data_IF_578677656973
#
_entry.id   IF_578677656973
#
_cell.length_a   1.000
_cell.length_b   1.000
_cell.length_c   1.000
_cell.angle_alpha   90.00
_cell.angle_beta   90.00
_cell.angle_gamma   90.00
#
_symmetry.space_group_name_H-M   'P 1'
#
loop_
_entity.id
_entity.type
_entity.pdbx_description
1 polymer ?
#
# COMPACT_ATOMS: atom_id res chain seq x y z
N UNK A 1 -13.84 18.02 22.25
CA UNK A 1 -12.83 17.80 21.57
C UNK A 1 -12.63 16.50 20.82
N UNK A 2 -13.74 15.30 21.40
CA UNK A 2 -13.56 14.24 20.24
C UNK A 2 -14.24 14.13 19.11
N UNK A 3 -15.14 15.12 19.34
CA UNK A 3 -16.02 15.40 18.10
C UNK A 3 -15.41 15.58 16.79
N UNK A 4 -14.57 16.26 16.92
CA UNK A 4 -13.86 16.84 15.93
C UNK A 4 -12.42 15.94 15.14
N UNK A 5 -12.13 15.21 16.34
CA UNK A 5 -11.47 13.87 16.06
C UNK A 5 -11.91 12.70 15.16
N UNK A 6 -13.38 12.27 15.93
CA UNK A 6 -14.24 11.47 14.64
C UNK A 6 -14.70 11.82 13.59
N UNK A 7 -15.35 13.15 13.57
CA UNK A 7 -15.28 13.44 11.91
C UNK A 7 -14.14 13.44 10.82
N UNK A 8 -12.52 13.87 11.58
CA UNK A 8 -11.30 13.38 10.61
C UNK A 8 -11.24 12.22 10.34
N UNK A 9 -11.74 11.37 11.14
CA UNK A 9 -11.64 9.75 11.08
C UNK A 9 -12.48 9.19 9.96
N UNK A 10 -13.21 9.77 9.93
CA UNK A 10 -14.42 9.36 9.03
C UNK A 10 -15.08 7.65 9.79
N UNK A 11 -15.17 7.35 8.80
CA UNK A 11 -16.16 5.76 9.12
C UNK A 11 -14.89 4.75 9.60
N UNK A 12 -13.57 5.02 10.04
CA UNK A 12 -12.61 3.96 10.31
C UNK A 12 -12.64 4.08 11.73
N UNK A 13 -12.78 2.60 11.86
CA UNK A 13 -12.62 1.63 13.28
C UNK A 13 -11.76 2.51 14.48
N UNK A 14 -12.21 3.28 15.15
CA UNK A 14 -11.36 4.28 15.79
C UNK A 14 -11.42 3.02 17.18
N UNK A 15 -10.16 3.17 18.36
CA UNK A 15 -9.72 2.74 19.67
C UNK A 15 -10.09 3.46 20.32
N UNK A 16 -11.35 3.02 21.29
CA UNK A 16 -11.78 4.04 22.78
C UNK A 16 -12.19 2.76 23.62
N UNK A 17 -10.82 2.85 24.39
CA UNK A 17 -10.85 1.86 25.65
C UNK A 17 -9.62 2.28 26.91
N UNK A 18 -10.41 2.67 28.00
CA UNK A 18 -9.80 3.36 28.67
C UNK A 18 -8.72 4.74 28.86
N UNK A 19 -9.25 5.30 28.59
CA UNK A 19 -9.57 6.64 28.15
C UNK A 19 -8.84 7.20 27.36
N UNK A 20 -8.69 6.27 26.30
CA UNK A 20 -8.25 6.80 24.71
C UNK A 20 -9.39 6.82 23.90
N UNK A 21 -9.50 7.30 23.10
CA UNK A 21 -9.97 7.76 21.85
C UNK A 21 -8.63 7.84 20.54
N UNK A 22 -8.17 6.84 19.98
CA UNK A 22 -7.55 6.87 19.16
C UNK A 22 -7.45 6.59 17.14
N UNK A 23 -7.64 7.00 16.83
CA UNK A 23 -7.53 6.30 15.18
C UNK A 23 -6.70 5.79 15.17
N UNK A 24 -7.10 4.23 15.46
CA UNK A 24 -5.81 2.99 15.47
C UNK A 24 -6.69 1.90 15.42
N UNK A 25 -6.24 1.12 14.79
CA UNK A 25 -6.74 -0.50 14.71
C UNK A 25 -5.49 -1.53 14.90
N UNK A 26 -5.53 -2.65 15.44
CA UNK A 26 -5.37 -4.01 15.13
C UNK A 26 -6.02 -4.27 13.88
N UNK A 27 -5.28 -4.74 13.03
CA UNK A 27 -5.41 -5.03 11.94
C UNK A 27 -5.45 -6.63 12.07
N UNK A 28 -4.16 -6.77 12.39
CA UNK A 28 -4.12 -8.41 13.41
C UNK A 28 -4.00 -8.13 14.70
N UNK A 29 -3.41 -9.20 15.39
CA UNK A 29 -3.05 -9.06 16.64
C UNK A 29 -1.82 -8.19 16.70
N UNK A 30 -0.76 -8.54 15.67
CA UNK A 30 0.75 -7.81 15.65
C UNK A 30 0.77 -6.96 14.84
N UNK A 31 -0.39 -6.32 13.72
CA UNK A 31 -0.27 -5.17 13.50
C UNK A 31 -0.98 -3.82 13.30
N UNK A 32 -0.58 -2.89 13.87
CA UNK A 32 -1.65 -1.98 14.02
C UNK A 32 -1.53 -0.80 12.87
N UNK A 33 -2.91 -0.66 12.25
CA UNK A 33 -3.54 0.53 11.53
C UNK A 33 -3.65 1.89 12.27
N UNK A 34 -3.04 2.99 11.84
CA UNK A 34 -3.24 4.23 12.47
C UNK A 34 -3.39 5.56 11.66
N UNK A 35 -3.92 6.70 12.32
CA UNK A 35 -3.55 8.11 11.13
C UNK A 35 -2.49 8.57 11.98
N UNK A 36 -1.91 9.50 11.52
CA UNK A 36 -1.18 10.80 11.42
C UNK A 36 -0.76 11.02 13.36
N UNK A 37 0.27 10.62 14.15
CA UNK A 37 0.42 11.36 15.55
C UNK A 37 0.85 12.92 15.55
N UNK A 38 0.06 13.71 15.49
CA UNK A 38 -0.03 15.10 15.47
C UNK A 38 0.29 15.64 16.47
N UNK A 39 1.27 16.52 16.38
CA UNK A 39 1.83 17.36 17.55
C UNK A 39 1.30 18.80 18.30
N UNK A 40 1.24 19.02 19.21
CA UNK A 40 0.43 20.44 20.06
C UNK A 40 -0.86 20.47 19.04
N UNK A 41 -1.19 21.81 18.42
CA UNK A 41 -2.77 21.84 18.02
C UNK A 41 -3.09 20.75 17.15
N UNK A 42 -2.24 19.64 15.99
CA UNK A 42 -2.54 19.18 15.46
C UNK A 42 -3.20 18.06 16.15
N UNK A 43 -2.66 17.78 17.68
CA UNK A 43 -3.34 16.85 18.16
C UNK A 43 -5.19 17.03 18.72
N UNK A 44 -5.48 17.77 18.34
CA UNK A 44 -6.86 18.36 18.66
C UNK A 44 -7.66 17.72 17.53
N UNK A 45 -7.44 17.79 16.35
CA UNK A 45 -8.42 17.13 14.72
C UNK A 45 -7.10 15.72 14.31
N UNK A 46 -6.31 15.30 15.35
CA UNK A 46 -5.56 14.14 14.92
C UNK A 46 -5.49 13.27 16.11
N UNK A 47 -4.53 12.21 15.79
CA UNK A 47 -4.58 11.67 17.03
C UNK A 47 -3.10 12.41 18.17
N UNK A 48 -3.43 12.51 19.28
CA UNK A 48 -2.49 13.25 19.85
C UNK A 48 -0.95 12.08 19.89
N UNK A 49 -0.05 12.84 19.82
CA UNK A 49 1.57 12.18 19.93
C UNK A 49 1.74 11.59 21.33
N UNK A 50 1.07 12.04 22.34
CA UNK A 50 1.47 11.70 23.55
C UNK A 50 0.64 10.41 24.17
N UNK A 51 -0.79 10.48 23.78
CA UNK A 51 -1.47 9.64 23.90
C UNK A 51 -1.21 8.31 22.71
N UNK A 52 -0.78 8.70 21.71
CA UNK A 52 -0.54 7.05 20.99
C UNK A 52 0.90 6.59 21.77
N UNK A 53 1.77 7.48 21.74
CA UNK A 53 2.74 6.91 22.21
C UNK A 53 2.80 6.48 24.15
N UNK A 54 1.93 6.65 25.16
CA UNK A 54 1.42 6.48 26.38
C UNK A 54 0.75 5.13 25.73
N UNK A 55 -0.04 5.05 25.23
CA UNK A 55 -0.58 3.71 24.84
C UNK A 55 0.30 2.98 24.11
N UNK A 56 1.29 2.89 23.13
CA UNK A 56 2.22 2.08 22.58
C UNK A 56 2.97 1.39 24.17
N UNK A 57 4.16 2.38 24.76
CA UNK A 57 4.62 2.16 25.42
C UNK A 57 4.06 0.93 26.72
N UNK A 58 2.93 1.45 27.06
CA UNK A 58 2.53 1.20 28.30
C UNK A 58 2.02 -0.33 27.66
N UNK A 59 1.22 -0.85 26.39
CA UNK A 59 0.87 -2.04 26.03
C UNK A 59 1.56 -2.96 25.62
N UNK A 60 2.62 -2.63 25.33
CA UNK A 60 3.30 -3.26 23.94
C UNK A 60 5.45 -3.11 24.51
N UNK A 61 5.16 -3.03 25.74
CA UNK A 61 6.47 -2.42 26.86
C UNK A 61 7.79 -2.01 25.64
N UNK A 62 7.36 -1.43 24.77
CA UNK A 62 8.45 -0.53 24.01
C UNK A 62 8.59 -2.00 22.97
N UNK A 63 8.29 -2.80 22.44
CA UNK A 63 8.76 -3.79 21.69
C UNK A 63 7.58 -4.24 20.46
N UNK A 64 7.55 -2.36 19.83
CA UNK A 64 6.85 -2.47 18.91
C UNK A 64 8.11 -1.37 17.54
N UNK A 65 7.86 -1.34 16.31
CA UNK A 65 8.26 -0.64 15.78
C UNK A 65 7.30 0.25 14.27
N UNK A 66 6.98 1.09 14.41
CA UNK A 66 6.67 2.57 14.03
C UNK A 66 7.15 2.73 12.03
N UNK A 67 6.23 2.24 11.29
CA UNK A 67 6.42 2.98 10.11
C UNK A 67 5.89 4.17 9.38
N UNK A 68 6.25 5.16 9.47
CA UNK A 68 6.30 6.42 8.91
C UNK A 68 6.19 6.71 7.80
N UNK A 69 4.87 6.68 7.25
CA UNK A 69 4.81 6.69 5.95
C UNK A 69 4.16 7.79 5.00
N UNK A 70 3.89 9.00 6.41
CA UNK A 70 3.48 10.03 5.67
C UNK A 70 4.71 11.38 5.08
N UNK A 71 5.61 10.96 5.46
CA UNK A 71 7.18 12.14 5.28
C UNK A 71 6.70 13.40 5.33
N UNK A 72 6.20 13.22 6.81
CA UNK A 72 6.10 14.57 7.75
C UNK A 72 6.81 13.58 9.19
N UNK A 73 7.67 14.07 9.80
CA UNK A 73 8.71 13.99 10.63
C UNK A 73 7.97 14.45 12.17
N UNK A 74 8.10 13.89 13.08
CA UNK A 74 7.97 14.28 14.56
C UNK A 74 8.44 13.91 15.69
N UNK A 75 8.36 14.27 16.81
CA UNK A 75 9.29 14.22 18.20
C UNK A 75 9.44 12.12 18.18
N UNK A 76 10.40 11.70 17.72
CA UNK A 76 10.42 10.45 17.36
C UNK A 76 10.61 10.24 19.43
N UNK A 77 11.06 10.65 20.40
CA UNK A 77 11.69 10.59 21.55
C UNK A 77 10.78 9.98 22.21
N UNK A 78 9.41 10.15 22.02
CA UNK A 78 7.96 10.01 22.47
C UNK A 78 7.73 8.94 22.51
N UNK A 79 8.47 7.87 21.66
CA UNK A 79 7.95 6.36 21.36
C UNK A 79 8.90 5.50 21.86
N UNK A 80 9.21 4.98 22.68
CA UNK A 80 10.25 4.49 23.71
C UNK A 80 10.62 3.19 21.92
N UNK A 81 9.50 2.32 21.47
CA UNK A 81 9.84 1.65 20.28
C UNK A 81 10.84 2.43 19.06
N UNK A 82 11.43 1.67 18.03
CA UNK A 82 11.96 1.70 17.22
C UNK A 82 10.79 2.78 16.09
N UNK A 83 11.28 3.88 15.71
CA UNK A 83 10.34 4.92 14.21
C UNK A 83 11.32 5.13 13.08
N UNK A 84 10.85 4.65 11.87
CA UNK A 84 11.43 4.08 10.86
C UNK A 84 10.56 4.95 9.96
N UNK A 85 11.46 6.50 9.45
CA UNK A 85 11.04 7.98 9.03
C UNK A 85 11.15 8.00 7.36
N UNK A 86 11.90 7.14 6.63
CA UNK A 86 12.74 6.93 5.29
C UNK A 86 11.71 5.83 4.16
N UNK A 87 10.48 6.00 4.96
CA UNK A 87 9.55 4.95 4.09
C UNK A 87 8.27 5.76 2.91
N UNK A 88 8.97 7.03 2.89
CA UNK A 88 7.46 7.93 2.23
C UNK A 88 7.32 7.41 0.63
N UNK A 89 6.65 8.09 0.40
CA UNK A 89 5.68 7.87 -0.77
C UNK A 89 4.77 9.26 -1.26
N UNK A 90 4.62 9.60 -1.77
CA UNK A 90 3.45 10.75 -2.38
C UNK A 90 2.10 10.44 -2.19
N UNK A 91 1.60 11.05 -1.73
CA UNK A 91 -0.31 10.82 -1.35
C UNK A 91 -0.65 10.64 -2.26
N UNK A 92 -1.54 9.39 -2.06
CA UNK A 92 -2.82 8.91 -3.41
C UNK A 92 -2.02 8.65 -4.70
N UNK A 93 -0.74 8.16 -4.50
CA UNK A 93 -0.04 7.69 -5.53
C UNK A 93 0.35 5.92 -5.02
N UNK A 94 1.10 5.48 -6.00
CA UNK A 94 1.64 4.43 -5.77
C UNK A 94 2.87 4.31 -5.30
N UNK A 95 3.13 3.59 -4.51
CA UNK A 95 4.90 3.21 -4.06
C UNK A 95 5.91 2.84 -5.10
N UNK A 96 6.87 3.03 -5.09
CA UNK A 96 7.96 2.21 -6.08
C UNK A 96 7.68 0.76 -5.88
N UNK A 97 8.03 -0.42 -6.23
CA UNK A 97 8.38 -1.61 -6.28
C UNK A 97 9.30 -2.62 -5.33
N UNK A 98 9.99 -1.78 -5.17
CA UNK A 98 11.15 -2.53 -4.28
C UNK A 98 11.29 -1.64 -3.00
N UNK A 99 10.41 -0.54 -2.53
CA UNK A 99 9.65 0.30 -1.28
C UNK A 99 9.10 -0.94 -0.46
N UNK A 100 7.81 -1.09 -1.96
CA UNK A 100 6.93 -2.31 -0.69
C UNK A 100 7.88 -4.03 -0.23
N UNK A 101 8.99 -4.66 -0.89
CA UNK A 101 9.54 -5.73 -0.81
C UNK A 101 10.59 -5.22 0.65
N UNK A 102 11.21 -3.63 0.35
CA UNK A 102 12.07 -4.01 1.49
C UNK A 102 11.76 -3.49 2.55
N UNK A 103 10.12 -3.03 2.96
CA UNK A 103 9.24 -2.84 3.94
C UNK A 103 8.80 -4.02 4.29
N UNK A 104 8.37 -5.10 3.49
CA UNK A 104 7.58 -6.38 3.66
C UNK A 104 9.19 -7.11 4.75
N UNK A 105 10.16 -6.82 3.66
CA UNK A 105 11.59 -7.72 4.52
C UNK A 105 11.54 -7.34 6.02
N UNK A 106 11.18 -6.01 5.83
CA UNK A 106 11.89 -5.84 7.67
C UNK A 106 10.86 -5.72 8.53
N UNK A 107 9.45 -5.72 8.09
CA UNK A 107 8.20 -5.90 9.07
C UNK A 107 8.49 -7.38 9.10
N UNK A 108 8.79 -8.63 8.15
CA UNK A 108 9.08 -9.59 8.19
C UNK A 108 9.66 -10.48 9.71
N UNK A 109 11.29 -10.03 9.20
CA UNK A 109 12.30 -10.06 10.12
C UNK A 109 11.92 -9.67 11.79
N UNK A 110 11.29 -8.17 11.83
CA UNK A 110 10.53 -7.58 13.25
C UNK A 110 9.81 -8.71 13.88
N UNK A 111 8.83 -9.20 13.26
CA UNK A 111 8.12 -10.48 13.40
C UNK A 111 8.36 -11.23 13.94
N UNK A 112 9.08 -11.81 13.25
CA UNK A 112 9.65 -13.20 13.24
C UNK A 112 10.93 -13.42 14.55
N UNK A 113 11.60 -12.23 14.71
CA UNK A 113 12.56 -11.73 15.65
C UNK A 113 12.18 -11.93 17.31
N UNK A 114 10.77 -11.97 17.60
CA UNK A 114 9.96 -12.24 18.79
C UNK A 114 8.53 -12.09 18.78
N UNK A 115 7.73 -13.02 19.90
CA UNK A 115 6.48 -13.16 19.40
C UNK A 115 5.71 -12.27 19.91
N UNK A 116 5.94 -11.52 21.21
CA UNK A 116 5.61 -9.98 21.72
C UNK A 116 5.58 -8.60 20.92
N UNK A 117 6.51 -8.84 20.10
CA UNK A 117 6.73 -7.46 18.69
C UNK A 117 5.51 -7.47 18.19
N UNK A 118 5.25 -6.06 17.78
CA UNK A 118 4.23 -5.26 16.99
C UNK A 118 4.66 -4.27 16.22
N UNK A 119 3.67 -4.32 15.09
CA UNK A 119 4.32 -3.62 13.88
C UNK A 119 3.45 -2.42 13.79
N UNK A 120 3.47 -1.16 14.02
CA UNK A 120 2.52 -0.10 13.90
C UNK A 120 2.63 0.68 12.37
N UNK A 121 1.86 0.88 11.64
CA UNK A 121 2.19 1.14 9.94
C UNK A 121 1.21 2.80 10.29
N UNK A 122 1.17 3.48 9.41
CA UNK A 122 0.78 4.75 9.28
C UNK A 122 0.86 5.48 7.94
N UNK A 123 0.05 6.33 7.75
CA UNK A 123 0.42 7.88 6.70
C UNK A 123 -0.23 8.78 7.38
N UNK A 124 -0.76 9.90 6.79
CA UNK A 124 -1.43 11.07 7.46
C UNK A 124 -2.75 10.21 7.77
N UNK A 125 -3.34 9.31 6.81
CA UNK A 125 -5.00 9.49 6.82
C UNK A 125 -5.54 8.18 7.86
N UNK A 126 -4.09 7.20 7.56
CA UNK A 126 -3.79 5.69 8.36
C UNK A 126 -5.16 5.01 6.92
N UNK A 127 -4.88 5.26 5.48
CA UNK A 127 -6.24 4.51 5.03
C UNK A 127 -5.55 4.01 3.73
N UNK A 128 -5.16 4.47 2.17
CA UNK A 128 -4.97 3.96 1.21
C UNK A 128 -3.07 3.41 1.56
N UNK A 129 -2.14 4.58 1.73
CA UNK A 129 -0.72 4.14 1.82
C UNK A 129 -0.47 2.90 3.05
N UNK A 130 -0.92 3.22 4.31
CA UNK A 130 -0.86 1.93 5.43
C UNK A 130 -1.39 0.77 4.60
N UNK A 131 -2.54 0.74 4.13
CA UNK A 131 -3.11 -0.47 3.72
C UNK A 131 -2.27 -0.99 2.88
N UNK A 132 -1.80 -0.36 1.69
CA UNK A 132 -0.92 -1.03 0.35
C UNK A 132 0.11 -1.87 0.84
N UNK A 133 0.64 -1.24 2.14
CA UNK A 133 1.88 -2.14 3.27
C UNK A 133 1.00 -3.16 3.58
N UNK A 134 0.34 -2.94 4.38
CA UNK A 134 -0.34 -4.31 5.20
C UNK A 134 -0.68 -5.08 4.21
N UNK A 135 -1.53 -4.76 3.25
CA UNK A 135 -1.81 -5.65 2.46
C UNK A 135 -0.87 -6.43 1.47
N UNK A 136 0.26 -5.98 1.33
CA UNK A 136 1.44 -6.84 0.75
C UNK A 136 1.95 -7.63 1.72
N UNK A 137 2.29 -6.71 3.04
CA UNK A 137 2.57 -8.13 4.07
C UNK A 137 2.13 -9.03 4.41
N UNK A 138 0.76 -9.31 4.77
CA UNK A 138 -0.07 -9.85 4.72
C UNK A 138 -0.07 -11.21 3.49
N UNK A 139 -0.01 -10.46 2.54
CA UNK A 139 0.39 -11.83 0.91
C UNK A 139 1.51 -12.15 1.18
N UNK A 140 2.50 -11.44 1.70
CA UNK A 140 3.98 -12.13 1.59
C UNK A 140 3.95 -12.53 2.90
N UNK A 141 3.49 -13.03 3.99
CA UNK A 141 3.00 -14.13 4.40
C UNK A 141 2.77 -15.33 4.70
N UNK A 142 1.98 -14.93 3.58
CA UNK A 142 1.46 -16.52 2.66
C UNK A 142 -0.18 -16.58 3.18
N UNK A 143 -0.81 -15.78 4.34
CA UNK A 143 -1.90 -16.10 4.90
C UNK A 143 -3.35 -15.66 3.48
N UNK A 144 -3.06 -14.73 2.79
CA UNK A 144 -3.76 -14.69 1.87
C UNK A 144 -3.00 -15.34 0.54
N UNK A 145 -4.47 -15.67 -0.40
CA UNK A 145 -3.72 -16.24 -1.81
C UNK A 145 -4.61 -15.39 -2.91
N UNK A 146 -5.09 -14.06 -2.31
CA UNK A 146 -5.84 -13.37 -3.53
C UNK A 146 -5.83 -12.24 -2.86
N UNK A 147 -5.42 -11.14 -4.02
CA UNK A 147 -5.75 -9.65 -3.70
C UNK A 147 -6.56 -9.30 -3.38
N UNK A 148 -7.68 -10.14 -4.08
CA UNK A 148 -8.90 -9.36 -3.74
C UNK A 148 -9.66 -9.93 -1.76
N UNK A 149 -8.90 -10.64 -1.64
CA UNK A 149 -9.42 -11.41 -0.02
C UNK A 149 -8.82 -10.37 0.54
N UNK A 150 -7.60 -10.19 0.64
CA UNK A 150 -6.69 -9.32 1.29
C UNK A 150 -7.08 -7.98 1.64
N UNK A 151 -7.50 -6.93 0.17
CA UNK A 151 -8.32 -6.03 0.42
C UNK A 151 -9.83 -5.86 0.99
N UNK A 152 -10.35 -6.92 1.01
CA UNK A 152 -11.93 -6.94 1.04
C UNK A 152 -11.22 -7.49 3.26
N UNK A 153 -9.98 -7.85 3.47
CA UNK A 153 -9.89 -8.64 5.00
C UNK A 153 -9.68 -7.38 5.78
N UNK A 154 -8.35 -6.40 5.02
CA UNK A 154 -8.06 -5.37 5.22
C UNK A 154 -9.63 -4.07 5.85
N UNK A 155 -10.29 -4.08 4.56
CA UNK A 155 -11.12 -2.60 4.73
C UNK A 155 -12.14 -3.42 5.84
N UNK A 156 -12.39 -4.59 6.22
CA UNK A 156 -13.44 -4.91 6.66
C UNK A 156 -12.74 -4.73 8.31
N UNK A 157 -11.67 -5.00 8.18
CA UNK A 157 -11.00 -5.13 9.80
C UNK A 157 -10.94 -2.98 9.79
N UNK A 158 -10.49 -2.33 9.02
CA UNK A 158 -10.06 -0.78 9.19
C UNK A 158 -10.90 -0.29 9.16
N UNK A 159 -12.21 -0.46 8.98
CA UNK A 159 -13.51 0.51 8.94
C UNK A 159 -14.93 0.14 8.83
N UNK A 160 -15.85 1.05 9.17
CA UNK A 160 -17.09 0.23 9.74
C UNK A 160 -18.22 -0.14 8.64
N UNK A 161 -17.64 0.62 7.27
CA UNK A 161 -18.64 0.20 5.84
C UNK A 161 -17.81 -0.14 5.13
N UNK A 162 -18.60 -1.41 4.36
CA UNK A 162 -17.70 -1.63 3.39
C UNK A 162 -17.39 -0.89 2.07
N UNK A 163 -16.76 -1.32 0.96
CA UNK A 163 -16.38 -0.40 -0.06
C UNK A 163 -14.82 0.29 0.76
N UNK A 164 -14.58 0.86 1.74
CA UNK A 164 -13.19 1.54 2.13
C UNK A 164 -12.36 0.67 2.32
N UNK A 165 -10.71 1.31 1.90
CA UNK A 165 -9.84 0.99 2.08
C UNK A 165 -9.10 1.38 1.23
N UNK A 166 -8.13 0.57 0.28
CA UNK A 166 -7.00 0.79 -0.67
C UNK A 166 -7.98 0.94 -2.09
N UNK A 167 -8.37 2.40 -2.19
CA UNK A 167 -9.45 2.75 -3.32
C UNK A 167 -8.61 3.00 -4.61
N UNK A 168 -7.90 3.49 -4.39
CA UNK A 168 -7.04 4.03 -5.62
C UNK A 168 -6.95 2.98 -6.83
N UNK A 169 -7.11 2.92 -7.71
CA UNK A 169 -6.29 2.33 -8.97
C UNK A 169 -4.95 2.04 -8.66
N UNK A 170 -3.67 2.65 -8.80
CA UNK A 170 -2.51 2.52 -8.68
C UNK A 170 -1.93 1.87 -7.49
N UNK A 171 -2.84 1.86 -6.09
CA UNK A 171 -2.54 1.44 -5.08
C UNK A 171 -2.61 -0.10 -5.64
N UNK A 172 -3.95 -0.90 -5.54
CA UNK A 172 -4.40 -1.75 -5.69
C UNK A 172 -3.85 -2.69 -6.74
N UNK A 173 -2.79 -2.11 -7.85
CA UNK A 173 -2.53 -2.59 -9.16
C UNK A 173 -1.02 -2.70 -8.53
N UNK A 174 -0.26 -1.85 -7.91
CA UNK A 174 1.10 -2.19 -6.98
C UNK A 174 0.97 -3.28 -6.59
N UNK A 175 -0.04 -3.62 -5.49
CA UNK A 175 -0.30 -4.56 -4.46
C UNK A 175 -0.47 -5.98 -5.44
N UNK A 176 -1.43 -5.91 -6.60
CA UNK A 176 -1.16 -6.92 -7.73
C UNK A 176 0.00 -7.25 -7.95
N UNK A 177 0.83 -6.73 -8.82
CA UNK A 177 2.24 -6.40 -8.90
C UNK A 177 3.46 -7.76 -8.05
N UNK A 178 3.25 -6.82 -6.63
CA UNK A 178 4.17 -7.11 -5.50
C UNK A 178 3.42 -8.72 -5.58
N UNK A 179 2.21 -9.19 -5.26
CA UNK A 179 1.85 -10.68 -5.47
C UNK A 179 1.97 -11.30 -6.89
N UNK A 180 1.61 -10.71 -7.93
CA UNK A 180 2.48 -11.61 -8.60
C UNK A 180 4.42 -11.65 -8.91
N UNK A 181 5.05 -11.19 -8.42
CA UNK A 181 6.20 -11.11 -7.72
C UNK A 181 6.64 -12.31 -7.47
N UNK A 182 6.02 -12.32 -6.28
CA UNK A 182 5.75 -13.29 -5.26
C UNK A 182 5.73 -14.51 -5.62
N UNK A 183 4.51 -14.94 -6.21
CA UNK A 183 3.97 -16.43 -7.09
C UNK A 183 4.99 -16.30 -7.99
N UNK A 184 5.38 -15.25 -9.20
CA UNK A 184 5.94 -16.25 -10.03
C UNK A 184 7.26 -16.76 -9.43
N UNK A 185 8.06 -15.95 -8.59
CA UNK A 185 9.10 -16.30 -7.59
C UNK A 185 9.22 -17.60 -7.16
N UNK A 186 7.90 -18.14 -6.53
CA UNK A 186 7.81 -19.52 -6.27
C UNK A 186 8.22 -20.74 -6.93
N UNK A 187 7.24 -20.20 -8.48
CA UNK A 187 7.59 -20.99 -9.55
C UNK A 187 8.91 -21.33 -10.37
N UNK A 188 9.82 -20.55 -9.86
CA UNK A 188 11.20 -19.92 -10.47
C UNK A 188 11.26 -19.09 -11.43
N UNK A 189 9.98 -18.37 -11.86
CA UNK A 189 10.30 -17.33 -12.92
C UNK A 189 10.61 -16.24 -12.51
N UNK A 190 11.66 -15.70 -12.82
CA UNK A 190 12.10 -14.38 -12.34
C UNK A 190 11.65 -13.66 -13.42
N UNK A 191 10.88 -12.02 -13.19
CA UNK A 191 11.34 -11.35 -14.16
C UNK A 191 12.19 -9.71 -13.87
N UNK A 192 12.21 -9.17 -14.85
CA UNK A 192 13.10 -7.87 -15.18
C UNK A 192 12.35 -6.55 -15.35
N UNK A 193 12.37 -6.24 -14.87
CA UNK A 193 12.38 -4.20 -15.76
C UNK A 193 12.13 -4.46 -16.89
N UNK A 194 11.79 -4.00 -17.63
CA UNK A 194 12.25 -3.54 -19.13
C UNK A 194 12.09 -1.93 -20.26
N UNK A 195 12.88 -1.63 -20.74
CA UNK A 195 13.46 -0.35 -21.66
C UNK A 195 11.97 -1.23 -22.79
N UNK A 196 11.33 0.30 -23.12
CA UNK A 196 10.21 -0.17 -23.76
C UNK A 196 10.25 1.67 -24.39
N UNK A 197 9.77 2.16 -25.84
CA UNK A 197 9.54 3.73 -26.15
C UNK A 197 7.77 3.50 -26.41
N UNK A 198 7.54 4.61 -25.62
CA UNK A 198 5.63 4.92 -25.90
C UNK A 198 5.85 5.91 -27.56
N UNK A 199 5.32 5.31 -28.14
CA UNK A 199 5.41 5.61 -29.57
C UNK A 199 3.89 6.80 -29.80
N UNK A 200 2.68 6.46 -28.94
CA UNK A 200 1.56 7.30 -29.43
C UNK A 200 0.68 7.15 -27.91
N UNK A 201 -0.10 7.98 -26.93
CA UNK A 201 -1.19 7.68 -26.33
C UNK A 201 -2.24 8.83 -27.04
N UNK A 202 -3.22 7.33 -27.13
CA UNK A 202 -4.66 7.64 -27.55
C UNK A 202 -5.76 7.52 -26.57
N UNK A 203 -6.22 8.61 -26.54
CA UNK A 203 -7.58 8.87 -25.50
C UNK A 203 -8.97 8.01 -26.09
N UNK A 204 -9.93 6.93 -26.19
CA UNK A 204 -10.65 7.03 -26.95
C UNK A 204 -11.91 6.72 -26.08
N UNK A 205 -13.37 6.95 -26.61
CA UNK A 205 -14.43 7.29 -25.86
C UNK A 205 -14.96 8.72 -25.84
N UNK A 206 -16.29 9.09 -25.96
CA UNK A 206 -16.66 11.07 -25.95
C UNK A 206 -15.32 11.68 -24.84
N UNK A 207 -15.32 12.80 -25.54
CA UNK A 207 -14.29 13.84 -25.02
C UNK A 207 -14.67 14.42 -23.43
N UNK A 208 -14.14 14.02 -22.31
CA UNK A 208 -14.77 14.27 -21.08
C UNK A 208 -14.92 15.68 -21.20
N UNK A 209 -15.84 16.30 -20.49
CA UNK A 209 -16.86 17.38 -20.11
C UNK A 209 -16.12 18.28 -19.65
N UNK A 210 -14.52 18.93 -19.48
CA UNK A 210 -13.74 19.93 -18.85
C UNK A 210 -13.83 21.27 -19.25
N UNK A 211 -14.49 21.66 -20.25
CA UNK A 211 -14.75 23.00 -21.08
C UNK A 211 -15.94 22.95 -21.39
N UNK A 212 -16.47 24.17 -22.26
CA UNK A 212 -17.50 24.72 -23.05
C UNK A 212 -17.89 23.72 -23.95
N UNK A 213 -19.24 23.01 -24.28
CA UNK A 213 -19.75 22.00 -25.47
C UNK A 213 -19.39 20.76 -25.35
N UNK A 214 -18.89 20.58 -23.87
CA UNK A 214 -18.36 18.96 -23.86
C UNK A 214 -17.24 18.36 -24.20
N UNK A 215 -15.93 19.36 -24.25
CA UNK A 215 -14.80 19.30 -24.80
C UNK A 215 -13.62 19.21 -23.42
N UNK A 216 -12.34 18.77 -23.69
CA UNK A 216 -11.36 19.24 -23.01
C UNK A 216 -10.13 19.79 -24.34
N UNK A 217 -9.18 20.23 -23.57
CA UNK A 217 -8.15 20.52 -23.74
C UNK A 217 -7.00 19.95 -23.16
N UNK A 218 -6.30 18.21 -23.75
CA UNK A 218 -6.08 17.47 -22.60
C UNK A 218 -4.26 17.73 -23.00
N UNK A 219 -3.51 17.76 -21.44
CA UNK A 219 -1.70 17.53 -21.53
C UNK A 219 -1.61 16.32 -20.84
N UNK A 220 -0.26 16.12 -21.03
CA UNK A 220 0.09 14.83 -19.91
C UNK A 220 1.56 15.47 -19.42
N UNK A 221 2.00 14.60 -18.59
CA UNK A 221 2.99 14.59 -17.82
C UNK A 221 3.57 12.98 -17.51
N UNK A 222 4.81 12.38 -18.15
CA UNK A 222 5.42 11.25 -17.81
C UNK A 222 6.53 11.43 -16.89
N UNK A 223 6.16 10.86 -15.95
CA UNK A 223 6.91 10.55 -14.47
C UNK A 223 7.97 9.60 -14.64
N UNK A 224 8.95 9.12 -14.30
CA UNK A 224 9.93 8.06 -13.61
C UNK A 224 9.17 8.35 -12.11
N UNK A 225 8.79 7.43 -11.85
CA UNK A 225 8.37 7.15 -10.07
C UNK A 225 9.60 7.74 -9.17
N UNK A 226 10.12 6.95 -9.73
CA UNK A 226 12.14 6.75 -8.91
C UNK A 226 12.48 8.13 -9.54
N UNK A 227 12.87 8.69 -8.12
CA UNK A 227 13.52 10.49 -8.00
C UNK A 227 12.22 11.34 -8.62
N UNK A 228 11.26 11.01 -9.24
CA UNK A 228 10.03 12.25 -9.25
C UNK A 228 10.09 13.17 -10.30
N UNK A 229 11.25 12.44 -11.44
CA UNK A 229 11.48 13.28 -12.64
C UNK A 229 10.61 12.70 -13.32
N UNK A 230 10.39 14.48 -14.31
CA UNK A 230 9.58 14.72 -15.15
C UNK A 230 10.22 13.95 -16.76
N UNK A 231 9.88 13.37 -17.33
CA UNK A 231 10.82 12.67 -18.61
C UNK A 231 10.10 13.02 -19.42
N UNK A 232 9.09 13.51 -19.98
CA UNK A 232 8.33 14.46 -21.06
C UNK A 232 7.39 15.06 -20.44
N UNK A 233 6.55 16.01 -21.60
CA UNK A 233 5.19 17.17 -21.12
C UNK A 233 4.68 17.34 -22.67
N UNK A 234 3.47 17.20 -22.87
CA UNK A 234 2.85 17.95 -24.16
C UNK A 234 2.30 19.24 -23.72
N UNK A 235 2.12 19.83 -22.58
CA UNK A 235 1.29 20.96 -22.43
C UNK A 235 1.63 22.04 -23.29
N UNK A 236 2.47 22.09 -24.02
CA UNK A 236 3.33 22.95 -25.44
C UNK A 236 2.56 22.65 -26.72
N UNK A 237 2.08 21.78 -26.68
CA UNK A 237 1.26 20.82 -27.68
C UNK A 237 -0.07 20.51 -27.75
N UNK A 238 -0.75 21.20 -26.35
CA UNK A 238 -1.91 20.43 -25.77
C UNK A 238 -3.07 21.26 -27.50
N UNK A 239 -3.71 19.79 -27.85
CA UNK A 239 -5.25 20.36 -28.68
C UNK A 239 -6.32 20.10 -28.16
N UNK A 240 -7.34 20.68 -28.29
CA UNK A 240 -8.62 20.40 -28.26
C UNK A 240 -8.89 19.08 -28.72
N UNK A 241 -9.76 18.53 -27.24
CA UNK A 241 -10.18 17.17 -27.75
C UNK A 241 -12.07 17.42 -27.91
N UNK A 242 -12.36 16.93 -29.01
CA UNK A 242 -13.61 17.32 -29.86
C UNK A 242 -13.82 16.05 -30.46
N UNK A 243 -15.04 14.77 -30.04
CA UNK A 243 -15.53 13.32 -30.59
C UNK A 243 -15.09 12.12 -29.72
N UNK A 244 -14.74 11.25 -30.27
CA UNK A 244 -14.54 9.72 -29.72
C UNK A 244 -13.36 9.31 -29.81
N UNK A 245 -12.32 10.09 -29.86
CA UNK A 245 -10.56 9.89 -29.93
C UNK A 245 -10.06 11.24 -29.99
N UNK A 246 -8.75 11.14 -29.38
CA UNK A 246 -7.72 12.13 -29.64
C UNK A 246 -6.34 11.51 -29.02
N UNK A 247 -5.52 12.07 -30.32
CA UNK A 247 -4.07 11.55 -30.01
C UNK A 247 -3.54 12.52 -29.49
N UNK A 248 -2.57 11.95 -27.70
CA UNK A 248 -1.37 12.93 -27.52
C UNK A 248 -0.58 11.97 -28.70
N UNK A 249 0.33 13.81 -29.75
CA UNK A 249 0.96 13.34 -30.58
C UNK A 249 2.69 13.94 -29.49
N UNK A 250 3.79 12.76 -29.89
CA UNK A 250 5.27 13.05 -29.35
C UNK A 250 5.45 13.75 -30.37
N UNK A 251 6.65 14.73 -30.29
CA UNK A 251 7.36 14.85 -31.29
C UNK A 251 8.50 14.16 -31.22
N UNK A 252 8.84 13.39 -30.41
CA UNK A 252 10.04 12.26 -30.38
C UNK A 252 9.47 11.03 -29.29
N UNK A 253 10.58 9.77 -30.01
CA UNK A 253 9.64 8.69 -28.94
C UNK A 253 10.50 8.66 -27.52
N UNK A 254 9.63 8.37 -26.56
CA UNK A 254 9.79 8.73 -25.16
C UNK A 254 9.93 7.24 -24.74
N UNK A 255 11.32 7.08 -24.35
CA UNK A 255 11.91 6.25 -23.73
C UNK A 255 11.85 6.17 -22.08
N UNK A 256 11.06 4.97 -21.50
CA UNK A 256 11.01 4.81 -20.14
C UNK A 256 11.20 2.96 -19.75
N UNK A 257 11.25 2.88 -18.31
CA UNK A 257 11.80 1.91 -17.92
C UNK A 257 11.21 1.93 -16.26
N UNK A 258 11.14 0.76 -15.36
CA UNK A 258 10.74 0.54 -14.31
C UNK A 258 9.21 1.09 -13.88
N UNK A 259 8.79 1.83 -12.99
CA UNK A 259 7.61 2.46 -12.49
C UNK A 259 7.65 3.55 -12.85
N UNK A 260 6.51 3.73 -13.71
CA UNK A 260 6.18 5.12 -14.50
C UNK A 260 4.36 5.49 -14.10
N UNK A 261 4.46 6.69 -14.37
CA UNK A 261 3.52 7.51 -13.54
C UNK A 261 2.80 8.78 -14.63
N UNK A 262 1.93 8.59 -15.28
CA UNK A 262 0.85 9.61 -16.27
C UNK A 262 0.20 10.02 -15.44
N UNK A 263 0.66 11.62 -15.72
CA UNK A 263 -0.85 12.29 -14.93
C UNK A 263 -1.43 13.12 -16.23
N UNK A 264 -2.38 13.56 -16.33
CA UNK A 264 -2.98 14.24 -17.34
C UNK A 264 -4.14 15.05 -17.14
N UNK A 265 -3.86 16.06 -17.40
CA UNK A 265 -4.85 17.69 -16.91
C UNK A 265 -5.38 18.19 -18.33
N UNK A 266 -6.45 19.24 -17.67
CA UNK A 266 -7.44 20.00 -19.05
C UNK A 266 -6.28 21.11 -18.86
N UNK A 267 -5.53 21.71 -20.01
CA UNK A 267 -5.70 23.31 -19.99
C UNK A 267 -6.48 24.02 -20.16
N UNK A 268 -6.62 24.80 -19.44
CA UNK A 268 -7.65 25.75 -18.84
C UNK A 268 -7.34 27.09 -18.99
N UNK A 269 -8.08 27.83 -18.96
CA UNK A 269 -8.31 29.14 -19.59
C UNK A 269 -7.53 30.51 -18.03
N UNK A 270 -7.90 30.23 -17.17
CA UNK A 270 -7.74 30.25 -15.31
C UNK A 270 -6.57 29.63 -14.95
N UNK A 271 -6.97 28.20 -14.94
CA UNK A 271 -6.09 27.73 -14.35
C UNK A 271 -6.02 25.83 -14.98
N UNK A 272 -5.12 25.37 -15.02
CA UNK A 272 -5.05 23.48 -15.00
C UNK A 272 -5.85 22.85 -14.52
N UNK A 273 -6.69 22.07 -14.76
CA UNK A 273 -7.02 21.32 -14.10
C UNK A 273 -7.01 20.16 -13.93
N UNK A 274 -6.63 18.87 -13.05
CA UNK A 274 -6.35 17.56 -12.87
C UNK A 274 -7.66 16.78 -13.36
N UNK A 275 -7.23 15.47 -14.65
CA UNK A 275 -8.03 15.01 -15.02
C UNK A 275 -8.14 13.67 -14.09
N UNK A 276 -7.09 13.28 -14.65
CA UNK A 276 -6.54 11.80 -14.03
C UNK A 276 -5.45 11.52 -14.06
N UNK A 277 -4.76 10.40 -13.51
CA UNK A 277 -3.25 10.02 -13.52
C UNK A 277 -3.32 8.20 -13.87
N UNK A 278 -2.61 7.62 -14.25
CA UNK A 278 -2.55 6.20 -14.26
C UNK A 278 -1.15 5.86 -14.04
N UNK A 279 -0.70 5.01 -13.34
CA UNK A 279 0.67 4.17 -13.25
C UNK A 279 0.80 2.78 -13.31
N UNK A 280 1.83 2.10 -14.19
CA UNK A 280 2.07 0.89 -14.34
C UNK A 280 3.87 0.74 -14.21
N UNK A 281 4.11 -0.26 -14.41
CA UNK A 281 5.66 -1.04 -14.35
C UNK A 281 5.72 -1.39 -15.32
N UNK A 282 7.02 -1.29 -16.13
CA UNK A 282 7.39 -1.82 -17.31
C UNK A 282 8.14 -3.61 -17.22
N UNK A 283 8.59 -3.94 -16.09
CA UNK A 283 8.43 -5.30 -15.92
C UNK A 283 7.27 -6.53 -16.01
N UNK A 284 6.04 -6.34 -15.87
CA UNK A 284 4.76 -6.74 -16.03
C UNK A 284 4.45 -6.63 -17.99
N UNK A 285 5.16 -5.47 -18.67
CA UNK A 285 5.08 -5.70 -19.99
C UNK A 285 5.80 -6.85 -20.67
N UNK A 286 5.03 -7.87 -21.17
CA UNK A 286 5.39 -9.33 -21.57
C UNK A 286 5.35 -9.25 -22.96
N UNK A 287 5.91 -10.35 -23.43
CA UNK A 287 5.58 -10.42 -25.36
C UNK A 287 4.44 -11.00 -25.55
N UNK A 288 3.22 -10.95 -25.04
CA UNK A 288 1.63 -10.82 -25.38
C UNK A 288 1.51 -10.01 -25.61
N UNK A 289 2.15 -8.39 -25.07
CA UNK A 289 1.07 -7.35 -25.27
C UNK A 289 1.54 -7.07 -26.45
N UNK A 290 0.28 -6.73 -26.70
CA UNK A 290 0.13 -6.50 -28.84
C UNK A 290 0.87 -4.99 -28.77
N UNK A 291 1.91 -4.65 -28.35
CA UNK A 291 2.49 -3.09 -28.77
C UNK A 291 1.94 -2.51 -28.09
N UNK A 292 0.77 -2.61 -27.04
CA UNK A 292 -0.29 -1.62 -26.72
C UNK A 292 -0.58 -2.26 -25.14
N UNK A 293 -0.33 -0.99 -24.40
CA UNK A 293 -1.30 -1.06 -23.38
C UNK A 293 -2.32 -0.21 -23.26
N UNK A 294 -3.59 -1.07 -22.60
CA UNK A 294 -4.84 -0.26 -22.31
C UNK A 294 -5.52 0.17 -20.81
N UNK A 295 -5.61 1.28 -20.72
CA UNK A 295 -6.23 1.27 -19.29
C UNK A 295 -8.33 1.97 -19.15
N UNK A 296 -8.87 1.51 -19.28
CA UNK A 296 -10.23 1.44 -19.05
C UNK A 296 -10.55 2.85 -17.79
N UNK A 297 -11.24 3.22 -17.45
CA UNK A 297 -11.75 4.14 -16.38
C UNK A 297 -11.61 3.41 -15.13
N UNK A 298 -11.56 2.14 -14.71
CA UNK A 298 -11.68 1.78 -13.85
C UNK A 298 -9.93 1.66 -13.29
N UNK A 299 -8.89 1.56 -14.28
CA UNK A 299 -7.65 1.72 -14.27
C UNK A 299 -7.04 3.20 -14.06
N UNK A 300 -7.72 4.25 -13.98
CA UNK A 300 -7.66 5.49 -13.97
C UNK A 300 -7.55 5.99 -12.23
N UNK A 301 -6.93 6.89 -11.83
CA UNK A 301 -6.80 7.84 -10.65
C UNK A 301 -7.08 8.80 -10.61
N UNK A 302 -8.27 9.63 -9.94
CA UNK A 302 -9.21 8.58 -8.33
C UNK A 302 -10.05 7.89 -8.43
N UNK A 303 -10.02 7.01 -8.07
CA UNK A 303 -11.35 6.06 -8.24
C UNK A 303 -12.92 6.82 -8.02
N UNK A 304 -13.07 8.28 -7.61
CA UNK A 304 -13.86 8.69 -7.85
C UNK A 304 -14.40 8.64 -9.47
N UNK A 305 -13.58 9.01 -10.30
CA UNK A 305 -14.00 9.01 -11.81
C UNK A 305 -14.99 7.90 -12.45
N UNK A 306 -15.12 6.92 -12.15
CA UNK A 306 -16.24 6.28 -12.36
C UNK A 306 -17.75 6.88 -12.02
N UNK A 307 -17.64 7.50 -11.09
CA UNK A 307 -18.86 8.29 -10.79
C UNK A 307 -18.86 9.72 -11.12
N UNK A 308 -17.81 9.93 -12.35
CA UNK A 308 -17.83 11.91 -12.75
C UNK A 308 -18.28 11.58 -13.91
N UNK A 309 -20.02 12.13 -14.19
CA UNK A 309 -20.41 12.29 -15.14
C UNK A 309 -19.89 13.22 -16.56
N UNK A 310 -18.02 13.39 -16.08
CA UNK A 310 -17.50 14.39 -17.06
C UNK A 310 -17.00 12.97 -17.97
N UNK A 311 -17.26 12.14 -17.66
CA UNK A 311 -16.28 10.71 -18.23
C UNK A 311 -17.20 10.17 -19.03
N UNK A 312 -17.07 9.79 -19.96
CA UNK A 312 -17.48 8.49 -21.15
C UNK A 312 -17.14 7.14 -20.13
N UNK A 313 -18.40 6.51 -19.99
CA UNK A 313 -18.22 5.21 -19.29
C UNK A 313 -17.36 3.86 -19.97
N UNK A 314 -17.03 4.17 -21.72
CA UNK A 314 -16.10 3.28 -22.18
C UNK A 314 -14.89 4.34 -22.17
N UNK A 315 -14.76 5.17 -21.57
CA UNK A 315 -13.23 5.88 -21.52
C UNK A 315 -12.39 5.09 -21.53
N UNK A 316 -11.21 5.19 -22.28
CA UNK A 316 -9.98 4.42 -22.45
C UNK A 316 -9.02 5.04 -22.62
N UNK A 317 -7.44 4.82 -21.91
CA UNK A 317 -6.07 5.60 -22.42
C UNK A 317 -5.33 4.04 -23.16
N UNK A 318 -5.09 4.30 -24.27
CA UNK A 318 -4.43 3.05 -24.93
C UNK A 318 -3.11 4.15 -25.21
N UNK A 319 -1.74 3.10 -24.91
CA UNK A 319 -0.49 3.45 -25.27
C UNK A 319 -0.03 2.23 -26.04
N UNK A 320 0.25 3.08 -27.26
CA UNK A 320 1.31 2.07 -27.66
C UNK A 320 2.41 2.63 -27.59
N UNK A 321 3.15 1.17 -27.77
CA UNK A 321 4.31 0.59 -26.74
C UNK A 321 5.07 0.51 -28.36
N UNK A 322 6.37 0.19 -28.58
CA UNK A 322 7.72 -0.22 -28.82
C UNK A 322 8.47 -1.05 -27.53
N UNK A 323 9.13 -2.33 -27.88
CA UNK A 323 9.46 -3.13 -27.07
C UNK A 323 11.07 -2.72 -27.51
N UNK A 324 11.88 -3.46 -26.82
CA UNK A 324 13.04 -3.71 -26.94
C UNK A 324 13.20 -5.28 -28.01
N UNK A 325 13.56 -4.99 -29.25
CA UNK A 325 13.84 -6.61 -29.97
C UNK A 325 14.67 -7.37 -29.68
N UNK A 326 15.49 -7.42 -28.76
CA UNK A 326 16.58 -8.40 -27.95
C UNK A 326 16.22 -8.01 -26.43
N UNK A 327 15.84 -7.57 -25.75
CA UNK A 327 15.47 -7.70 -24.50
C UNK A 327 14.12 -7.44 -24.51
N UNK A 328 13.39 -8.64 -23.14
CA UNK A 328 12.35 -8.27 -23.37
C UNK A 328 12.36 -8.63 -21.08
N UNK A 329 11.44 -9.14 -20.33
CA UNK A 329 11.57 -9.38 -18.94
C UNK A 329 11.77 -10.29 -18.57
N UNK A 330 12.33 -10.86 -19.38
CA UNK A 330 13.11 -12.50 -18.92
C UNK A 330 14.61 -12.02 -19.13
N UNK A 331 14.95 -10.95 -19.90
CA UNK A 331 16.30 -10.71 -19.79
C UNK A 331 17.00 -10.14 -18.93
N UNK A 332 17.87 -11.01 -18.45
CA UNK A 332 19.07 -10.83 -16.69
C UNK A 332 19.70 -8.99 -16.74
N UNK A 333 20.34 -8.41 -16.04
CA UNK A 333 20.72 -7.12 -16.48
C UNK A 333 22.39 -7.69 -17.12
N UNK A 334 22.93 -8.96 -16.52
CA UNK A 334 24.15 -9.05 -17.62
C UNK A 334 23.93 -9.49 -18.99
N UNK A 335 22.42 -9.54 -19.70
CA UNK A 335 22.25 -9.83 -20.58
C UNK A 335 21.76 -8.86 -21.34
N UNK A 336 21.80 -8.17 -20.97
CA UNK A 336 20.95 -6.78 -21.62
C UNK A 336 22.11 -6.28 -22.75
N UNK A 337 21.48 -5.82 -23.99
CA UNK A 337 22.10 -5.60 -24.80
C UNK A 337 22.87 -3.84 -24.91
N UNK A 338 23.60 -3.90 -25.20
CA UNK A 338 24.26 -2.21 -25.66
C UNK A 338 23.13 -0.93 -25.24
N UNK A 339 22.04 -1.25 -26.17
CA UNK A 339 21.10 -0.16 -26.01
C UNK A 339 20.11 -0.26 -24.36
N UNK A 340 19.75 -1.55 -24.33
CA UNK A 340 18.92 -1.35 -22.71
C UNK A 340 20.08 -0.96 -21.82
N UNK A 341 20.71 -1.23 -21.79
CA UNK A 341 22.32 -1.32 -20.37
C UNK A 341 21.72 0.02 -19.63
N UNK A 342 22.23 1.23 -20.72
CA UNK A 342 22.49 2.83 -20.21
C UNK A 342 20.71 3.20 -19.48
N UNK A 343 19.91 2.77 -19.76
CA UNK A 343 18.41 2.83 -19.08
C UNK A 343 17.76 2.21 -18.10
N UNK A 344 18.47 1.41 -17.84
CA UNK A 344 18.57 -0.20 -16.93
C UNK A 344 19.29 -0.01 -15.78
N UNK A 345 20.26 0.58 -16.06
CA UNK A 345 21.52 0.62 -14.90
C UNK A 345 21.00 0.89 -13.22
N UNK A 346 20.25 1.56 -13.74
CA UNK A 346 19.20 2.94 -12.03
C UNK A 346 18.84 2.10 -11.41
N UNK A 347 18.13 0.65 -12.12
CA UNK A 347 17.09 -0.25 -11.74
C UNK A 347 17.82 -1.43 -11.28
N UNK A 348 18.92 -1.94 -11.84
CA UNK A 348 19.68 -2.91 -11.27
C UNK A 348 20.20 -3.29 -9.79
N UNK A 349 20.33 -2.14 -9.15
CA UNK A 349 20.88 -2.19 -7.61
C UNK A 349 19.43 -3.09 -6.74
N UNK A 350 18.20 -2.27 -7.36
CA UNK A 350 17.24 -2.69 -6.29
C UNK A 350 16.09 -4.00 -6.53
N UNK A 351 16.45 -4.08 -7.86
CA UNK A 351 15.78 -5.60 -8.49
C UNK A 351 16.43 -6.57 -8.04
N UNK A 352 18.01 -6.38 -8.12
CA UNK A 352 18.72 -7.71 -7.53
C UNK A 352 18.38 -7.55 -5.86
N UNK A 353 17.89 -6.52 -5.36
CA UNK A 353 17.29 -6.89 -4.11
C UNK A 353 16.20 -7.70 -3.92
N UNK A 354 15.40 -7.48 -4.90
CA UNK A 354 13.57 -7.67 -5.03
C UNK A 354 13.65 -9.25 -5.41
N UNK A 355 15.39 -9.55 -6.44
CA UNK A 355 15.29 -10.72 -6.65
C UNK A 355 15.42 -11.74 -6.03
N UNK A 356 16.81 -11.33 -5.00
CA UNK A 356 17.30 -11.69 -4.11
C UNK A 356 16.05 -12.31 -2.55
N UNK A 357 15.41 -11.31 -2.34
CA UNK A 357 14.41 -11.62 -1.55
C UNK A 357 13.44 -13.29 -2.06
N UNK A 358 12.98 -12.65 -2.89
CA UNK A 358 12.13 -13.64 -3.91
C UNK A 358 12.03 -15.05 -3.82
N UNK A 359 14.04 -15.21 -4.23
CA UNK A 359 15.02 -16.17 -4.33
C UNK A 359 14.58 -16.95 -3.11
N UNK A 360 14.92 -16.34 -2.05
CA UNK A 360 15.06 -16.80 -0.58
C UNK A 360 13.48 -17.28 -0.43
N UNK A 361 12.51 -16.34 -0.80
CA UNK A 361 10.96 -16.32 -0.17
C UNK A 361 10.83 -17.58 -0.22
N UNK A 362 10.14 -18.44 0.78
CA UNK A 362 9.82 -20.16 1.05
C UNK A 362 7.44 -19.09 1.44
N UNK A 363 6.76 -19.86 0.97
CA UNK A 363 5.56 -19.33 1.12
C UNK A 363 5.81 -20.37 2.93
N UNK A 364 5.12 -19.00 3.79
CA UNK A 364 4.54 -20.02 4.94
C UNK A 364 3.87 -20.64 5.07
N UNK A 365 3.25 -21.63 5.59
CA UNK A 365 2.16 -22.97 6.15
C UNK A 365 1.35 -22.15 6.56
N UNK A 366 -0.38 -22.12 6.82
CA UNK A 366 -1.18 -21.36 7.21
C UNK A 366 -0.68 -21.36 8.97
N UNK A 367 0.30 -22.17 9.04
CA UNK A 367 0.11 -22.33 10.70
C UNK A 367 1.27 -21.29 11.22
N UNK A 368 2.40 -21.42 10.45
CA UNK A 368 3.57 -20.58 10.90
C UNK A 368 2.86 -18.86 10.52
N UNK A 369 1.98 -19.00 9.78
CA UNK A 369 1.24 -17.51 9.09
C UNK A 369 0.73 -16.96 10.55
N UNK A 370 0.15 -17.78 10.72
CA UNK A 370 -1.23 -17.65 11.71
C UNK A 370 -0.18 -17.23 13.18
N UNK A 371 0.84 -17.95 13.86
CA UNK A 371 1.36 -17.54 14.62
C UNK A 371 2.34 -16.54 14.79
N UNK A 372 3.13 -15.93 13.44
CA UNK A 372 3.40 -14.63 12.71
C UNK A 372 2.82 -13.40 13.10
N UNK A 373 1.13 -13.57 12.86
CA UNK A 373 0.23 -12.47 12.08
C UNK A 373 -0.48 -12.55 14.46
N UNK A 374 -1.14 -13.42 14.73
CA UNK A 374 -1.89 -13.99 15.60
C UNK A 374 -1.59 -14.57 16.85
N UNK A 375 0.05 -15.00 16.78
CA UNK A 375 0.05 -15.96 18.11
C UNK A 375 0.12 -17.17 17.62
N UNK A 376 -1.43 -17.44 17.83
CA UNK A 376 -2.19 -18.97 17.45
C UNK A 376 -3.36 -18.61 17.15
N UNK A 377 -4.24 -19.70 16.90
CA UNK A 377 -5.48 -19.50 15.80
C UNK A 377 -6.46 -19.21 16.63
N UNK A 378 -6.42 -19.20 17.90
CA UNK A 378 -7.84 -18.63 18.70
C UNK A 378 -8.16 -17.09 18.45
N UNK A 379 -6.70 -16.73 18.59
CA UNK A 379 -6.91 -14.90 17.78
C UNK A 379 -7.21 -14.82 16.59
N UNK A 380 -6.69 -15.53 15.83
CA UNK A 380 -6.63 -15.74 14.17
C UNK A 380 -8.67 -15.46 13.66
N UNK A 381 -8.93 -14.73 12.84
CA UNK A 381 -10.32 -14.47 12.80
C UNK A 381 -10.43 -14.14 11.27
N UNK A 382 -9.42 -14.81 10.47
CA UNK A 382 -9.74 -14.71 8.94
C UNK A 382 -10.36 -15.03 8.21
N UNK A 383 -10.17 -16.64 8.39
CA UNK A 383 -11.64 -17.18 8.52
C UNK A 383 -13.00 -17.37 8.47
N UNK A 384 -13.29 -16.76 9.83
CA UNK A 384 -14.46 -16.02 9.68
C UNK A 384 -14.62 -15.07 9.39
N UNK A 385 -14.22 -13.80 9.10
CA UNK A 385 -14.42 -12.81 7.60
C UNK A 385 -14.49 -13.15 6.18
N UNK A 386 -13.66 -14.24 5.83
CA UNK A 386 -13.84 -14.67 4.74
C UNK A 386 -15.16 -15.45 4.34
N UNK A 387 -15.83 -16.04 5.45
CA UNK A 387 -16.73 -16.66 5.59
C UNK A 387 -18.32 -15.74 5.39
N UNK A 388 -17.86 -14.84 5.73
CA UNK A 388 -19.04 -13.81 5.69
C UNK A 388 -18.93 -13.29 4.22
N UNK A 389 -17.37 -12.69 3.56
CA UNK A 389 -17.99 -12.67 2.53
C UNK A 389 -18.31 -13.71 1.37
N UNK A 390 -18.35 -15.08 1.56
CA UNK A 390 -19.12 -15.44 0.89
C UNK A 390 -20.06 -15.61 0.69
N UNK A 391 -20.80 -15.50 1.91
CA UNK A 391 -21.99 -15.72 2.32
C UNK A 391 -22.82 -14.51 1.58
N UNK A 392 -22.17 -13.21 1.43
CA UNK A 392 -22.43 -12.16 0.84
C UNK A 392 -22.74 -11.96 -0.58
N UNK A 393 -22.00 -12.99 -0.81
CA UNK A 393 -22.22 -13.21 -3.06
C UNK A 393 -23.52 -13.88 -3.06
N UNK A 394 -23.58 -14.77 -1.87
CA UNK A 394 -24.85 -15.80 -1.87
C UNK A 394 -26.29 -15.31 -1.49
N UNK A 395 -26.84 -14.37 -1.57
CA UNK A 395 -27.75 -13.75 -1.10
C UNK A 395 -28.17 -14.10 0.39
N UNK A 396 -28.08 -14.37 1.13
CA UNK A 396 -27.80 -15.12 2.50
C UNK A 396 -27.57 -14.18 3.50
N UNK A 397 -27.33 -12.47 3.28
CA UNK A 397 -26.98 -11.65 3.85
C UNK A 397 -27.96 -11.12 5.16
N UNK A 398 -27.36 -11.74 6.50
CA UNK A 398 -27.89 -10.37 7.53
C UNK A 398 -27.10 -9.61 7.92
N UNK A 399 -27.37 -8.75 8.21
CA UNK A 399 -26.22 -7.52 8.50
C UNK A 399 -26.34 -7.71 9.98
N UNK A 400 -26.65 -8.10 10.86
CA UNK A 400 -26.38 -8.22 12.16
C UNK A 400 -24.66 -9.34 12.75
N UNK A 401 -25.18 -10.05 11.33
CA UNK A 401 -23.46 -11.50 11.31
C UNK A 401 -22.30 -10.07 11.46
N UNK A 402 -21.97 -9.19 10.85
CA UNK A 402 -20.62 -8.68 10.35
C UNK A 402 -20.84 -8.07 12.16
N UNK A 403 -21.57 -7.24 12.39
CA UNK A 403 -21.78 -6.40 13.82
C UNK A 403 -21.13 -7.72 14.77
N UNK A 404 -21.58 -8.46 14.37
CA UNK A 404 -21.28 -9.59 15.85
C UNK A 404 -20.15 -10.18 15.52
N UNK A 405 -19.58 -10.61 14.41
CA UNK A 405 -18.22 -11.22 13.83
C UNK A 405 -17.02 -10.08 14.66
N UNK A 406 -17.56 -8.14 14.36
CA UNK A 406 -16.39 -7.66 14.83
C UNK A 406 -16.33 -7.64 16.22
N UNK A 407 -17.82 -7.91 17.30
CA UNK A 407 -17.68 -7.71 18.10
C UNK A 407 -16.69 -9.30 18.73
N UNK A 408 -16.52 -9.92 18.27
CA UNK A 408 -15.70 -10.98 18.69
C UNK A 408 -14.08 -10.75 18.33
N UNK A 409 -13.83 -10.39 16.63
CA UNK A 409 -12.78 -10.19 16.60
C UNK A 409 -12.14 -9.09 17.74
N UNK A 410 -12.75 -7.86 18.20
CA UNK A 410 -12.17 -7.16 19.52
C UNK A 410 -12.29 -8.06 20.39
N UNK A 411 -13.17 -8.55 21.08
CA UNK A 411 -13.04 -9.51 21.96
C UNK A 411 -11.74 -10.71 21.98
N UNK A 412 -11.12 -10.75 20.73
CA UNK A 412 -9.91 -11.58 20.83
C UNK A 412 -8.80 -10.58 20.56
N UNK A 413 -9.19 -9.57 20.63
CA UNK A 413 -7.67 -8.14 20.40
C UNK A 413 -7.73 -8.08 22.37
N UNK A 414 -8.86 -7.56 22.86
CA UNK A 414 -8.64 -7.71 24.10
C UNK A 414 -7.98 -8.76 24.93
N UNK A 415 -8.56 -10.25 24.71
CA UNK A 415 -7.46 -10.85 25.66
C UNK A 415 -6.31 -10.79 24.75
N UNK A 416 -6.02 -10.71 23.66
CA UNK A 416 -4.21 -10.70 23.16
C UNK A 416 -3.72 -9.49 24.05
N UNK A 417 -4.38 -8.37 23.79
CA UNK A 417 -3.65 -6.96 24.97
C UNK A 417 -3.33 -7.70 26.52
N UNK A 418 -4.42 -8.39 27.09
CA UNK A 418 -4.03 -8.84 28.68
C UNK A 418 -3.19 -10.31 28.82
N UNK A 419 -2.59 -10.85 27.67
CA UNK A 419 -1.93 -12.26 27.47
C UNK A 419 -0.67 -11.59 27.25
N UNK A 420 -0.69 -10.55 26.47
CA UNK A 420 0.23 -9.60 26.26
C UNK A 420 0.96 -9.11 27.95
N UNK A 421 0.44 -8.31 28.20
CA UNK A 421 0.69 -7.61 29.87
C UNK A 421 1.29 -8.55 30.94
N UNK A 422 0.14 -9.56 30.58
CA UNK A 422 0.57 -10.86 31.87
C UNK A 422 1.81 -11.45 31.41
N UNK A 423 2.24 -11.54 29.91
CA UNK A 423 3.45 -12.13 29.66
C UNK A 423 4.79 -11.66 30.14
N UNK A 424 4.39 -9.77 29.75
CA UNK A 424 5.82 -8.98 30.29
C UNK A 424 5.81 -9.14 31.74
N UNK A 425 4.51 -8.64 32.79
CA UNK A 425 4.84 -8.87 34.32
C UNK A 425 5.81 -10.26 34.87
N UNK A 426 5.44 -11.33 34.14
CA UNK A 426 5.77 -12.49 34.05
C UNK A 426 7.52 -12.59 34.25
N UNK A 427 7.72 -12.07 32.76
CA UNK A 427 9.34 -11.45 32.32
C UNK A 427 9.78 -10.65 33.20
N UNK A 428 9.17 -9.68 34.07
CA UNK A 428 9.98 -8.58 34.72
C UNK A 428 10.68 -9.24 36.33
N UNK A 429 9.43 -10.43 36.27
CA UNK A 429 9.67 -10.90 37.66
C UNK A 429 10.64 -12.03 37.75
N UNK A 430 10.72 -12.82 36.27
CA UNK A 430 11.79 -13.50 36.50
C UNK A 430 13.10 -12.83 36.64
N UNK A 431 13.41 -11.71 35.66
CA UNK A 431 14.74 -11.01 35.54
C UNK A 431 14.72 -10.63 36.45
N UNK A 432 14.42 -9.85 38.24
CA UNK A 432 14.54 -9.44 39.29
C UNK A 432 14.93 -10.31 40.22
N UNK A 433 13.94 -11.88 40.02
CA UNK A 433 14.17 -13.04 40.74
C UNK A 433 15.65 -13.79 40.71
N UNK A 434 16.26 -13.43 39.23
CA UNK A 434 17.34 -13.87 38.45
C UNK A 434 18.85 -12.69 39.35
N UNK A 435 18.48 -11.24 38.99
CA UNK A 435 19.18 -10.41 39.89
C UNK A 435 19.56 -11.00 41.31
N UNK A 436 18.14 -11.40 42.30
CA UNK A 436 18.27 -11.57 43.88
C UNK A 436 18.98 -12.37 43.75
N UNK A 437 19.50 -13.86 42.92
CA UNK A 437 19.55 -15.05 43.28
C UNK A 437 21.58 -14.71 42.82
N UNK A 438 21.66 -13.63 41.86
CA UNK A 438 23.24 -12.98 41.73
C UNK A 438 24.06 -12.53 43.01
N UNK A 439 22.89 -11.95 43.26
CA UNK A 439 23.52 -11.04 44.07
C UNK A 439 23.45 -11.47 45.91
N UNK A 440 22.77 -13.04 46.20
CA UNK A 440 23.11 -13.35 46.87
C UNK A 440 24.56 -14.33 46.92
N UNK A 441 24.80 -15.13 45.80
CA UNK A 441 25.72 -15.73 45.47
C UNK A 441 27.19 -14.88 45.33
N UNK A 442 27.29 -13.47 45.15
CA UNK A 442 28.53 -12.49 45.43
C UNK A 442 28.38 -12.60 47.23
N UNK A 443 27.75 -12.66 47.74
CA UNK A 443 27.38 -12.53 49.37
C UNK A 443 27.92 -13.22 50.40
N UNK A 444 28.21 -14.48 49.32
CA UNK A 444 29.11 -15.68 49.73
C UNK A 444 30.44 -15.25 49.65
#
# INVERSE_FOLDING_TARGET
MNYIREKVSGKKKRFIKEGYNLDLTYVTKRIIAMSYPGEGLEGLYRNPIDQVATYLNTQHNRDYMVFNLSGRKYDRSKFGGEVQDDWQWKDHHSPSLDLLFEICDLIHGYLKGDKVNVVVIHCLAGKGRTGTIICCYLLYTGKFQSVADVLYYYGTQRFEVEGLGVNQPCQMKYIEYFYKLLTMGIKGQIVYPTFINIKRITFQGKAPAFSMNGTCKPYMQIIQVKGDKEIYSTQKDAKKYKGVSHDLLFGKVIPICGDILIKVFNDGMLKNQKMFRLAFNTAFIDETAQNTLQFSLKDLDPSQLLKDDRFDKNFQVVIQIEPCIKCNNKTEFNQLCNFCKPHLINEEKQWNKIIGLISQYKVPDDELATELLFINKSFDDVEEIMQFKRSENSNDYDPKTLENINKRSRAKTIKFQQEQLQQQQQQIQQQEGQCFQENDIQNQ
#
